data_IF_785554476394
#
_entry.id   IF_785554476394
#
_cell.length_a   1.000
_cell.length_b   1.000
_cell.length_c   1.000
_cell.angle_alpha   90.00
_cell.angle_beta   90.00
_cell.angle_gamma   90.00
#
_symmetry.space_group_name_H-M   'P 1'
#
loop_
_entity.id
_entity.type
_entity.pdbx_description
1 polymer ?
#
# COMPACT_ATOMS: atom_id res chain seq x y z
N UNK A 1 -13.25 21.04 -2.05
CA UNK A 1 -13.33 20.03 -3.14
C UNK A 1 -14.73 19.22 -2.85
N UNK A 2 -15.18 19.08 -4.10
CA UNK A 2 -16.72 18.01 -4.35
C UNK A 2 -16.06 16.61 -3.95
N UNK A 3 -17.22 15.77 -3.66
CA UNK A 3 -16.65 14.64 -3.20
C UNK A 3 -16.38 13.42 -4.17
N UNK A 4 -16.53 14.24 -5.57
CA UNK A 4 -16.26 13.24 -6.82
C UNK A 4 -14.67 13.43 -7.16
N UNK A 5 -14.50 14.56 -7.05
CA UNK A 5 -12.49 14.67 -7.13
C UNK A 5 -11.92 14.37 -6.56
N UNK A 6 -12.10 14.20 -4.87
CA UNK A 6 -11.24 13.74 -4.24
C UNK A 6 -11.26 11.96 -4.39
N UNK A 7 -12.78 11.43 -4.82
CA UNK A 7 -12.63 10.29 -5.26
C UNK A 7 -11.74 9.48 -6.11
N UNK A 8 -11.87 10.91 -7.52
CA UNK A 8 -10.73 10.68 -8.27
C UNK A 8 -9.19 10.64 -8.16
N UNK A 9 -8.99 11.65 -7.27
CA UNK A 9 -7.27 11.77 -6.52
C UNK A 9 -7.36 10.65 -6.07
N UNK A 10 -8.13 10.24 -5.10
CA UNK A 10 -8.00 8.93 -3.92
C UNK A 10 -7.89 7.68 -4.92
N UNK A 11 -8.35 7.47 -6.38
CA UNK A 11 -8.16 6.48 -6.82
C UNK A 11 -6.75 6.34 -7.64
N UNK A 12 -6.25 7.44 -8.44
CA UNK A 12 -4.71 7.73 -8.60
C UNK A 12 -4.00 7.16 -7.10
N UNK A 13 -3.96 8.10 -5.97
CA UNK A 13 -3.20 7.86 -5.33
C UNK A 13 -2.96 6.61 -4.74
N UNK A 14 -3.83 5.42 -4.69
CA UNK A 14 -3.58 4.74 -4.28
C UNK A 14 -3.33 3.64 -5.20
N UNK A 15 -3.14 3.41 -6.57
CA UNK A 15 -2.90 3.04 -7.60
C UNK A 15 -1.03 3.28 -7.42
N UNK A 16 -0.93 4.45 -7.62
CA UNK A 16 0.59 4.99 -7.81
C UNK A 16 1.17 4.61 -6.46
N UNK A 17 0.46 4.73 -5.39
CA UNK A 17 1.26 4.17 -3.81
C UNK A 17 1.83 2.35 -4.09
N UNK A 18 0.48 1.52 -4.20
CA UNK A 18 0.84 0.46 -4.63
C UNK A 18 1.99 -0.14 -5.92
N UNK A 19 1.42 0.64 -7.19
CA UNK A 19 3.35 0.17 -7.68
C UNK A 19 4.24 0.82 -7.30
N UNK A 20 4.22 1.92 -6.42
CA UNK A 20 5.69 1.89 -5.72
C UNK A 20 6.20 1.20 -4.76
N UNK A 21 4.96 0.45 -3.84
CA UNK A 21 5.29 -0.08 -2.83
C UNK A 21 5.10 -1.36 -3.28
N UNK A 22 4.51 -2.01 -4.44
CA UNK A 22 5.18 -3.30 -4.98
C UNK A 22 6.65 -3.42 -5.90
N UNK A 23 6.71 -2.21 -6.01
CA UNK A 23 8.53 -2.45 -6.90
C UNK A 23 9.16 -1.81 -5.60
N UNK A 24 9.11 -1.39 -4.53
CA UNK A 24 9.69 -1.08 -2.99
C UNK A 24 10.01 -2.87 -2.65
N UNK A 25 9.11 -3.55 -2.41
CA UNK A 25 8.60 -4.86 -2.03
C UNK A 25 9.26 -5.49 -2.70
N UNK A 26 9.58 -5.92 -4.20
CA UNK A 26 10.30 -6.75 -5.01
C UNK A 26 11.90 -6.78 -4.71
N UNK A 27 12.07 -5.73 -4.47
CA UNK A 27 13.80 -4.82 -4.16
C UNK A 27 14.00 -5.39 -3.13
N UNK A 28 13.26 -5.02 -2.27
CA UNK A 28 13.44 -5.45 -0.57
C UNK A 28 13.39 -7.60 -0.68
N UNK A 29 12.35 -8.17 -0.96
CA UNK A 29 12.61 -9.40 -1.13
C UNK A 29 13.35 -10.12 -2.13
N UNK A 30 14.26 -9.49 -3.26
CA UNK A 30 15.35 -10.02 -3.55
C UNK A 30 16.60 -10.13 -3.00
N UNK A 31 16.87 -9.47 -1.73
CA UNK A 31 17.77 -9.26 -0.62
C UNK A 31 17.65 -10.07 0.37
N UNK A 32 16.69 -10.98 0.69
CA UNK A 32 15.80 -11.55 1.71
C UNK A 32 16.99 -12.90 1.34
N UNK A 33 17.53 -13.90 2.11
CA UNK A 33 18.22 -14.83 1.90
C UNK A 33 16.93 -15.80 1.71
N UNK A 34 17.11 -16.78 0.61
CA UNK A 34 16.32 -18.14 0.09
C UNK A 34 15.78 -19.02 1.34
N UNK A 35 15.82 -18.76 2.43
CA UNK A 35 15.13 -19.08 3.52
C UNK A 35 13.94 -19.22 4.14
N UNK A 36 13.15 -19.99 4.32
CA UNK A 36 11.68 -20.31 4.67
C UNK A 36 11.49 -19.63 6.27
N UNK A 37 12.34 -18.99 7.14
CA UNK A 37 12.33 -18.63 8.36
C UNK A 37 12.47 -17.26 7.99
N UNK A 38 13.32 -16.72 6.95
CA UNK A 38 13.63 -15.48 6.82
C UNK A 38 12.15 -14.58 5.66
N UNK A 39 12.16 -15.22 4.84
CA UNK A 39 11.20 -15.16 4.15
C UNK A 39 9.56 -14.94 4.96
N UNK A 40 9.21 -16.12 5.98
CA UNK A 40 7.89 -15.62 6.69
C UNK A 40 7.87 -14.02 6.77
N UNK A 41 8.59 -13.99 8.26
CA UNK A 41 8.15 -12.61 9.01
C UNK A 41 8.49 -11.50 7.62
N UNK A 42 9.01 -11.43 6.86
CA UNK A 42 8.88 -10.68 5.68
C UNK A 42 7.88 -10.38 4.55
N UNK A 43 7.19 -11.34 4.11
CA UNK A 43 6.15 -11.54 3.63
C UNK A 43 5.19 -11.14 4.10
N UNK A 44 4.82 -12.13 5.54
CA UNK A 44 3.93 -11.31 6.47
C UNK A 44 3.63 -9.60 7.01
N UNK A 45 4.99 -8.94 7.30
CA UNK A 45 4.70 -7.81 7.37
C UNK A 45 4.44 -7.05 6.03
N UNK A 46 5.28 -7.44 4.73
CA UNK A 46 4.74 -6.70 3.58
C UNK A 46 3.26 -7.27 2.86
N UNK A 47 2.51 -8.27 3.42
CA UNK A 47 1.30 -8.55 3.09
C UNK A 47 0.62 -7.48 4.22
N UNK A 48 0.34 -7.13 5.17
CA UNK A 48 -0.17 -6.40 6.18
C UNK A 48 0.09 -4.80 6.17
N UNK A 49 1.16 -4.77 5.98
CA UNK A 49 2.05 -3.25 5.97
C UNK A 49 1.40 -1.83 4.88
N UNK A 50 1.26 -2.77 3.83
CA UNK A 50 0.19 -1.76 2.99
C UNK A 50 -0.96 -1.48 3.13
N UNK A 51 -1.78 -2.07 3.87
CA UNK A 51 -3.32 -0.93 4.52
C UNK A 51 -3.06 -0.07 4.98
N UNK A 52 -1.91 0.36 6.05
CA UNK A 52 -1.91 0.95 7.05
C UNK A 52 -1.95 2.74 6.24
N UNK A 53 -1.04 2.98 5.04
CA UNK A 53 -0.99 3.86 4.69
C UNK A 53 -2.64 4.49 3.76
N UNK A 54 -3.50 3.78 3.52
CA UNK A 54 -4.40 3.68 2.57
C UNK A 54 -5.80 4.00 3.68
N UNK A 55 -5.96 3.27 4.85
CA UNK A 55 -6.83 3.91 5.45
C UNK A 55 -7.14 5.00 5.68
N UNK A 56 -6.15 5.53 6.58
CA UNK A 56 -6.58 7.97 6.28
C UNK A 56 -7.01 7.63 4.90
N UNK A 57 -6.13 7.43 3.71
CA UNK A 57 -6.50 7.89 2.43
C UNK A 57 -8.19 7.90 2.59
N UNK A 58 -8.40 6.43 2.51
CA UNK A 58 -10.08 5.80 2.64
C UNK A 58 -11.01 7.17 3.42
N UNK A 59 -10.08 7.27 4.87
CA UNK A 59 -11.18 8.03 5.83
C UNK A 59 -11.37 9.53 5.12
N UNK A 60 -10.11 10.31 4.54
CA UNK A 60 -10.63 11.41 3.78
C UNK A 60 -11.20 11.49 2.25
N UNK A 61 -10.86 10.34 1.67
CA UNK A 61 -12.24 10.14 0.28
C UNK A 61 -13.73 10.20 1.23
N UNK A 62 -14.18 9.45 2.18
CA UNK A 62 -15.28 9.56 2.57
C UNK A 62 -16.03 10.36 3.78
N UNK A 63 -15.24 11.56 3.62
CA UNK A 63 -15.44 12.67 4.55
C UNK A 63 -16.33 13.39 3.87
N UNK A 64 -17.47 13.96 4.48
CA UNK A 64 -18.56 14.26 3.48
C UNK A 64 -19.41 14.06 2.86
N UNK A 65 -19.51 12.65 2.79
CA UNK A 65 -20.66 12.27 2.18
C UNK A 65 -22.03 12.79 2.80
#
# INVERSE_FOLDING_TARGET
MSARVRKLIGLFAILGFLALYVVAAVFVGERIPERWWAQLPYYAVVGFCWWLPLAPLFRWMSRGR
#
